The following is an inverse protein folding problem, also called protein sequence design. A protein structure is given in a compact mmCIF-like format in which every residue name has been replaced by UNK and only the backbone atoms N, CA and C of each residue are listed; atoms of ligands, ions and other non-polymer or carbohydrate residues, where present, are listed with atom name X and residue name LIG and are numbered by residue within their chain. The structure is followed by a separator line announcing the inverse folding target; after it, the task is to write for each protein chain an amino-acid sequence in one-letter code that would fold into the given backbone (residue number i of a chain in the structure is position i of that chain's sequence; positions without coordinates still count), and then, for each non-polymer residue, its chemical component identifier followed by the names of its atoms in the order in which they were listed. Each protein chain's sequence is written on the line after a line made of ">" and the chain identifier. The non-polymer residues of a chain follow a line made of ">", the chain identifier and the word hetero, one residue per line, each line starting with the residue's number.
data_IF_415988592676
#
_entry.id   IF_415988592676
#
_cell.length_a   1.000
_cell.length_b   1.000
_cell.length_c   1.000
_cell.angle_alpha   90.00
_cell.angle_beta   90.00
_cell.angle_gamma   90.00
#
_symmetry.space_group_name_H-M   'P 1'
#
loop_
_entity.id
_entity.type
_entity.pdbx_description
1 polymer ?
#
# COMPACT_ATOMS: atom_id res chain seq x y z
N UNK A 1 60.35 5.74 39.59
CA UNK A 1 61.18 4.97 39.50
C UNK A 1 60.38 3.47 38.59
N UNK A 2 60.34 3.51 37.19
CA UNK A 2 59.79 2.45 36.44
C UNK A 2 61.26 1.12 36.34
N UNK A 3 61.21 0.08 36.37
CA UNK A 3 60.10 -0.69 35.30
C UNK A 3 59.30 -1.73 35.69
N UNK A 4 58.35 -2.30 34.87
CA UNK A 4 58.58 -3.24 33.75
C UNK A 4 59.35 -4.73 34.05
N UNK A 5 59.39 -5.89 34.40
CA UNK A 5 58.55 -6.37 33.07
C UNK A 5 58.09 -8.09 33.33
N UNK A 6 57.36 -8.60 32.81
CA UNK A 6 57.56 -10.01 32.07
C UNK A 6 56.09 -10.93 32.36
N UNK A 7 55.73 -11.04 31.33
CA UNK A 7 54.72 -12.69 31.14
C UNK A 7 55.34 -13.58 30.78
N UNK A 8 54.87 -14.88 31.64
CA UNK A 8 55.28 -16.61 30.91
C UNK A 8 54.21 -16.82 29.92
N UNK A 9 54.80 -17.13 28.75
CA UNK A 9 54.13 -18.10 27.70
C UNK A 9 53.55 -19.45 27.76
N UNK A 10 52.58 -19.99 27.21
CA UNK A 10 52.10 -20.70 26.88
C UNK A 10 53.13 -21.84 26.48
N UNK A 11 53.81 -22.56 27.54
CA UNK A 11 54.34 -24.33 26.80
C UNK A 11 54.92 -25.05 27.94
N UNK A 12 54.12 -24.66 29.01
CA UNK A 12 54.88 -25.25 30.65
C UNK A 12 54.10 -25.82 31.30
N UNK A 13 53.53 -26.87 31.11
CA UNK A 13 52.68 -28.11 32.40
C UNK A 13 51.83 -28.89 31.70
N UNK A 14 52.30 -29.86 31.53
CA UNK A 14 52.08 -30.93 30.95
C UNK A 14 52.69 -32.16 32.31
N UNK A 15 51.38 -32.42 32.99
CA UNK A 15 52.15 -33.93 33.79
C UNK A 15 51.60 -34.18 35.50
N UNK A 16 50.39 -34.63 35.01
CA UNK A 16 49.64 -35.03 36.52
C UNK A 16 48.54 -35.60 36.63
N UNK A 17 47.70 -36.21 36.06
CA UNK A 17 46.25 -36.97 36.17
C UNK A 17 46.46 -37.57 37.69
N UNK A 18 45.47 -36.87 38.25
CA UNK A 18 45.10 -37.51 40.08
C UNK A 18 43.33 -37.32 39.81
N UNK A 19 42.93 -38.90 39.56
CA UNK A 19 41.27 -38.75 39.21
C UNK A 19 40.63 -38.43 40.65
N UNK A 20 39.99 -37.52 40.35
CA UNK A 20 38.68 -37.03 42.09
C UNK A 20 37.74 -37.84 41.37
N UNK A 21 37.02 -37.89 41.95
CA UNK A 21 35.69 -38.42 41.96
C UNK A 21 34.67 -37.23 41.86
N UNK A 22 34.15 -36.75 40.41
CA UNK A 22 33.24 -35.69 40.51
C UNK A 22 31.95 -36.78 41.12
N UNK A 23 31.57 -36.48 41.97
CA UNK A 23 29.88 -36.47 42.61
C UNK A 23 29.37 -36.10 41.80
N UNK A 24 28.20 -36.55 40.90
CA UNK A 24 26.92 -36.18 40.25
C UNK A 24 26.17 -35.91 41.30
N UNK A 25 26.30 -34.34 41.74
CA UNK A 25 25.01 -33.74 42.06
C UNK A 25 24.44 -33.49 41.03
N UNK A 26 23.37 -34.74 41.41
CA UNK A 26 21.87 -34.65 40.71
C UNK A 26 21.00 -33.54 41.35
N UNK A 27 21.24 -32.04 41.32
CA UNK A 27 20.56 -31.07 41.54
C UNK A 27 19.40 -31.12 40.86
N UNK A 28 18.30 -31.46 41.46
CA UNK A 28 17.02 -31.37 40.54
C UNK A 28 16.85 -30.35 39.81
N UNK A 29 17.40 -29.65 39.04
CA UNK A 29 16.44 -29.24 38.09
C UNK A 29 15.22 -28.87 38.66
N UNK A 30 15.02 -28.30 39.47
CA UNK A 30 13.18 -27.85 39.68
C UNK A 30 12.82 -26.87 38.21
N UNK A 31 11.93 -27.14 37.38
CA UNK A 31 11.82 -26.73 36.28
C UNK A 31 11.18 -25.33 36.77
N UNK A 32 12.00 -24.64 36.11
CA UNK A 32 11.35 -23.47 36.13
C UNK A 32 10.24 -23.21 35.65
N UNK A 33 8.78 -22.62 36.14
CA UNK A 33 7.72 -22.96 35.70
C UNK A 33 7.70 -21.17 35.51
N UNK A 34 7.62 -21.02 34.22
CA UNK A 34 7.38 -19.90 33.90
C UNK A 34 5.94 -19.48 33.85
N UNK A 35 4.97 -18.38 34.40
CA UNK A 35 3.84 -18.54 34.72
C UNK A 35 3.72 -16.84 33.47
N UNK A 36 2.76 -16.87 32.71
CA UNK A 36 2.31 -16.03 31.83
C UNK A 36 2.25 -14.96 32.59
N UNK A 37 2.25 -13.36 32.11
CA UNK A 37 2.18 -12.17 32.61
C UNK A 37 0.86 -11.52 31.83
N UNK A 38 -0.34 -11.27 33.24
CA UNK A 38 -1.50 -10.29 32.40
C UNK A 38 -0.54 -8.99 31.60
N UNK A 39 -1.91 -8.84 30.29
CA UNK A 39 -1.21 -7.73 29.24
C UNK A 39 -1.09 -6.44 30.26
N UNK A 40 -0.21 -6.16 30.40
CA UNK A 40 0.22 -4.56 30.63
C UNK A 40 -0.08 -3.69 30.36
N UNK A 41 -0.86 -2.29 30.85
CA UNK A 41 -1.17 -1.07 30.51
C UNK A 41 -2.50 -1.91 29.29
N UNK A 42 -3.03 -1.33 28.28
CA UNK A 42 -4.04 -0.37 27.90
C UNK A 42 -3.18 -0.72 26.41
N UNK A 43 -2.74 -1.96 25.72
CA UNK A 43 -2.05 -1.88 24.80
C UNK A 43 -3.16 -1.84 23.38
N UNK A 44 -3.09 -0.60 22.18
CA UNK A 44 -3.83 -0.58 20.90
C UNK A 44 -4.12 -1.97 20.23
N UNK A 45 -5.17 -3.04 20.42
CA UNK A 45 -4.95 -3.96 19.86
C UNK A 45 -6.07 -3.99 18.80
N UNK A 46 -5.94 -4.47 17.13
CA UNK A 46 -7.25 -4.64 16.56
C UNK A 46 -8.25 -5.24 17.30
N UNK A 47 -9.36 -5.04 16.37
CA UNK A 47 -10.68 -5.48 17.17
C UNK A 47 -10.73 -7.04 16.73
N UNK A 48 -11.73 -7.59 17.39
CA UNK A 48 -12.11 -8.75 17.24
C UNK A 48 -12.27 -8.93 15.57
N UNK A 49 -11.73 -10.26 14.84
CA UNK A 49 -12.20 -10.49 13.75
C UNK A 49 -13.37 -10.00 12.75
N UNK A 50 -14.67 -10.79 13.98
CA UNK A 50 -16.25 -10.27 13.20
C UNK A 50 -16.74 -9.00 13.39
N UNK A 51 -16.27 -8.38 13.72
CA UNK A 51 -15.91 -6.49 14.36
C UNK A 51 -14.89 -5.79 13.38
N UNK A 52 -14.42 -6.74 12.11
CA UNK A 52 -13.81 -5.92 11.32
C UNK A 52 -14.14 -6.33 10.00
N UNK A 53 -14.11 -5.18 9.27
CA UNK A 53 -14.51 -5.00 7.64
C UNK A 53 -13.88 -6.14 7.16
N UNK A 54 -14.20 -7.02 6.77
CA UNK A 54 -13.30 -7.40 5.69
C UNK A 54 -13.56 -6.98 4.16
N UNK A 55 -11.90 -7.41 3.89
CA UNK A 55 -11.51 -6.72 2.14
C UNK A 55 -11.40 -7.89 1.07
N UNK A 56 -11.76 -8.10 -0.15
CA UNK A 56 -11.45 -8.32 -1.36
C UNK A 56 -10.15 -7.83 -1.67
N UNK A 57 -9.01 -7.46 -2.14
CA UNK A 57 -7.74 -7.16 -2.53
C UNK A 57 -7.58 -7.57 -4.00
N UNK A 58 -8.13 -6.77 -4.94
CA UNK A 58 -8.04 -7.13 -6.21
C UNK A 58 -6.83 -6.68 -6.66
N UNK A 59 -5.77 -7.29 -7.49
CA UNK A 59 -4.36 -7.02 -8.30
C UNK A 59 -3.78 -7.10 -7.12
N UNK A 60 -2.59 -8.33 -7.01
CA UNK A 60 -1.67 -8.24 -6.28
C UNK A 60 -0.59 -8.37 -7.43
N UNK A 61 -0.38 -6.89 -7.48
CA UNK A 61 0.65 -5.96 -8.29
C UNK A 61 1.87 -5.62 -7.11
N UNK A 62 2.88 -4.98 -7.40
CA UNK A 62 3.96 -4.41 -6.87
C UNK A 62 3.15 -3.26 -5.67
N UNK A 63 2.50 -2.83 -6.01
CA UNK A 63 1.41 -1.42 -4.63
C UNK A 63 1.05 -2.65 -3.84
N UNK A 64 0.01 -3.17 -4.52
CA UNK A 64 -0.95 -4.27 -3.84
C UNK A 64 -0.19 -5.32 -2.71
N UNK A 65 1.05 -6.04 -3.17
CA UNK A 65 1.46 -6.86 -2.62
C UNK A 65 2.95 -5.87 -1.67
N UNK A 66 3.36 -5.00 -2.18
CA UNK A 66 4.28 -3.97 -1.23
C UNK A 66 3.91 -3.15 0.17
N UNK A 67 2.43 -2.77 0.09
CA UNK A 67 2.04 -1.78 0.86
C UNK A 67 0.50 -1.68 0.96
N UNK A 68 0.06 -1.97 0.59
CA UNK A 68 -1.36 -2.51 0.59
C UNK A 68 -1.62 -3.56 1.70
N UNK A 69 -1.04 -4.97 1.12
CA UNK A 69 -1.11 -6.11 2.00
C UNK A 69 -0.87 -5.82 3.48
N UNK A 70 0.77 -5.31 3.61
CA UNK A 70 1.34 -4.91 4.92
C UNK A 70 0.38 -3.86 5.56
N UNK A 71 -0.38 -2.82 4.82
CA UNK A 71 -0.93 -1.96 5.76
C UNK A 71 -2.12 -2.52 6.27
N UNK A 72 -2.69 -3.84 5.88
CA UNK A 72 -3.78 -4.42 6.34
C UNK A 72 -3.29 -5.30 7.96
N UNK A 73 -2.37 -6.00 8.11
CA UNK A 73 -1.24 -6.04 8.93
C UNK A 73 -1.37 -5.09 10.12
N UNK A 74 -1.39 -3.71 9.79
CA UNK A 74 -1.48 -3.02 11.46
C UNK A 74 -3.35 -2.72 11.09
N UNK A 75 -4.18 -2.49 10.41
CA UNK A 75 -5.18 -2.16 10.44
C UNK A 75 -6.02 -2.37 11.55
N UNK A 76 -6.55 -1.86 12.62
CA UNK A 76 -7.45 -1.76 13.31
C UNK A 76 -9.07 -2.57 13.44
N UNK A 77 -9.59 -1.68 12.49
CA UNK A 77 -10.69 -2.36 11.66
C UNK A 77 -11.18 -3.03 10.55
N UNK A 78 -10.19 -3.59 10.05
CA UNK A 78 -10.25 -4.48 8.45
C UNK A 78 -9.33 -4.66 8.61
N UNK A 79 -9.98 -6.03 8.40
CA UNK A 79 -8.83 -7.10 7.58
C UNK A 79 -9.21 -8.35 6.15
N UNK A 80 -7.92 -8.79 5.72
CA UNK A 80 -8.07 -9.41 4.38
C UNK A 80 -9.08 -10.20 4.60
N UNK A 81 -9.84 -10.33 3.34
CA UNK A 81 -11.07 -11.80 3.36
C UNK A 81 -10.69 -12.70 2.09
N UNK A 82 -10.44 -11.92 1.20
CA UNK A 82 -9.89 -12.35 -0.02
C UNK A 82 -8.99 -11.38 -0.87
N UNK A 83 -8.26 -12.67 -2.17
CA UNK A 83 -7.91 -11.83 -3.22
C UNK A 83 -8.50 -12.31 -4.18
N UNK A 84 -8.25 -10.93 -5.15
CA UNK A 84 -8.47 -11.67 -6.56
C UNK A 84 -7.22 -11.56 -7.38
N UNK A 85 -6.86 -12.61 -8.22
CA UNK A 85 -5.61 -12.14 -8.53
C UNK A 85 -5.99 -13.37 -10.44
N UNK A 86 -5.42 -12.78 -11.39
CA UNK A 86 -5.25 -13.16 -12.66
C UNK A 86 -4.02 -14.40 -12.44
N UNK A 87 -3.40 -14.87 -11.35
CA UNK A 87 -2.04 -15.62 -10.91
C UNK A 87 -2.62 -16.20 -9.50
N UNK A 88 -3.43 -17.70 -9.49
CA UNK A 88 -3.57 -18.59 -8.91
C UNK A 88 -2.54 -18.56 -7.69
N UNK A 89 -1.76 -19.52 -8.33
CA UNK A 89 -0.21 -19.46 -7.40
C UNK A 89 0.55 -18.51 -6.34
N UNK A 90 0.60 -17.04 -6.93
CA UNK A 90 0.70 -16.10 -6.43
C UNK A 90 0.08 -15.83 -5.67
N UNK A 91 -1.61 -15.86 -5.65
CA UNK A 91 -2.78 -15.76 -4.49
C UNK A 91 -2.60 -16.66 -3.79
N UNK A 92 -2.53 -18.40 -3.87
CA UNK A 92 -2.23 -18.85 -2.58
C UNK A 92 -1.16 -18.65 -1.79
N UNK A 93 0.36 -18.57 -2.49
CA UNK A 93 1.61 -18.51 -1.55
C UNK A 93 1.37 -17.08 -1.24
N UNK A 94 0.70 -16.05 -1.08
CA UNK A 94 0.72 -14.53 -0.33
C UNK A 94 -0.61 -15.08 0.78
N UNK A 95 -1.63 -15.72 -0.11
CA UNK A 95 -2.41 -15.92 0.94
C UNK A 95 -2.10 -17.03 2.38
N UNK A 96 -1.03 -18.02 1.94
CA UNK A 96 -0.31 -18.73 2.98
C UNK A 96 0.69 -17.37 4.08
N UNK A 97 1.16 -16.67 3.72
CA UNK A 97 1.70 -15.51 4.65
C UNK A 97 1.18 -14.50 5.35
N UNK A 98 -0.56 -14.23 4.97
CA UNK A 98 -1.12 -13.54 5.54
C UNK A 98 -2.35 -14.09 5.77
N UNK A 99 -2.82 -15.23 6.09
CA UNK A 99 -3.24 -16.17 6.65
C UNK A 99 -5.07 -16.01 5.49
N UNK A 100 -5.16 -15.76 4.28
CA UNK A 100 -6.21 -15.18 3.21
C UNK A 100 -5.88 -16.38 2.62
N UNK A 101 -7.26 -17.68 2.93
CA UNK A 101 -7.64 -18.94 2.21
C UNK A 101 -9.03 -18.44 0.94
N UNK A 102 -8.86 -17.11 0.65
CA UNK A 102 -10.21 -17.20 0.28
C UNK A 102 -9.93 -16.17 -1.62
N UNK A 103 -9.85 -17.18 -2.72
CA UNK A 103 -9.29 -16.26 -3.52
C UNK A 103 -10.31 -16.57 -4.74
N UNK A 104 -10.37 -15.68 -5.77
CA UNK A 104 -11.01 -15.23 -7.10
C UNK A 104 -9.94 -15.10 -7.85
N UNK A 105 -10.69 -15.21 -8.97
CA UNK A 105 -9.82 -14.71 -10.87
C UNK A 105 -10.82 -13.24 -10.80
N UNK A 106 -10.49 -13.05 -12.51
CA UNK A 106 -11.14 -11.92 -12.72
C UNK A 106 -12.23 -12.55 -13.77
N UNK A 107 -12.42 -13.99 -13.71
CA UNK A 107 -13.73 -14.54 -14.86
C UNK A 107 -14.59 -14.72 -13.52
N UNK A 108 -14.34 -15.23 -12.31
CA UNK A 108 -15.57 -15.73 -11.32
C UNK A 108 -15.32 -13.96 -10.17
N UNK A 109 -15.07 -13.10 -10.53
CA UNK A 109 -14.96 -12.09 -9.90
C UNK A 109 -16.44 -11.54 -8.90
N UNK A 110 -17.55 -11.29 -9.85
CA UNK A 110 -18.45 -11.21 -9.57
C UNK A 110 -19.56 -12.13 -8.32
N UNK A 111 -19.02 -13.76 -8.44
CA UNK A 111 -19.31 -14.96 -7.17
C UNK A 111 -19.06 -13.97 -6.17
N UNK A 112 -18.26 -12.67 -5.77
CA UNK A 112 -17.40 -11.82 -4.30
C UNK A 112 -19.39 -12.02 -3.60
N UNK A 113 -20.33 -11.46 -4.90
CA UNK A 113 -21.68 -11.28 -4.06
C UNK A 113 -22.25 -12.23 -2.89
N UNK A 114 -22.42 -13.21 -3.38
CA UNK A 114 -22.43 -14.58 -2.51
C UNK A 114 -21.25 -14.62 -1.14
N UNK A 115 -20.22 -14.00 -1.28
CA UNK A 115 -19.79 -13.82 0.39
C UNK A 115 -20.16 -13.23 1.38
N UNK A 116 -20.86 -13.58 2.12
CA UNK A 116 -20.55 -12.30 2.99
C UNK A 116 -19.56 -12.11 4.12
N UNK A 117 -18.50 -12.65 4.29
CA UNK A 117 -16.95 -12.25 4.90
C UNK A 117 -16.22 -10.90 3.81
N UNK A 118 -17.33 -10.61 3.11
CA UNK A 118 -16.38 -9.35 2.06
C UNK A 118 -17.07 -8.14 1.84
N UNK A 119 -17.08 -6.84 3.07
CA UNK A 119 -18.02 -6.33 2.89
C UNK A 119 -17.60 -5.00 1.90
N UNK A 120 -16.19 -5.05 1.57
CA UNK A 120 -15.57 -4.20 0.16
C UNK A 120 -14.49 -4.98 -0.12
N UNK A 121 -14.22 -3.61 -1.43
CA UNK A 121 -13.52 -4.39 -2.50
C UNK A 121 -12.31 -3.19 -2.76
N UNK A 122 -10.84 -3.52 -2.23
CA UNK A 122 -9.89 -2.21 -2.76
C UNK A 122 -9.18 -2.79 -4.27
N UNK A 123 -9.90 -2.14 -5.39
CA UNK A 123 -9.05 -2.00 -6.28
C UNK A 123 -8.02 -1.78 -7.21
N UNK A 124 -6.72 -2.54 -7.03
CA UNK A 124 -5.74 -1.93 -6.83
C UNK A 124 -4.76 -2.73 -8.03
N UNK A 125 -5.23 -2.25 -9.56
CA UNK A 125 -5.46 -2.45 -10.82
C UNK A 125 -5.10 -1.53 -11.56
N UNK A 126 -4.51 -1.81 -13.08
CA UNK A 126 -4.11 -0.69 -13.73
C UNK A 126 -5.48 0.42 -14.15
N UNK A 127 -5.13 1.19 -14.13
CA UNK A 127 -6.18 2.07 -14.34
C UNK A 127 -7.26 2.12 -15.32
N UNK A 128 -6.67 1.55 -16.43
CA UNK A 128 -7.56 1.26 -17.66
C UNK A 128 -8.54 0.20 -17.14
N UNK A 129 -8.97 -0.53 -16.19
CA UNK A 129 -9.72 -1.26 -15.55
C UNK A 129 -10.36 -1.05 -13.87
N UNK A 130 -9.79 0.20 -13.39
CA UNK A 130 -10.77 0.41 -12.06
C UNK A 130 -11.78 0.61 -12.55
N UNK A 131 -12.17 1.55 -13.81
CA UNK A 131 -14.00 1.35 -14.06
C UNK A 131 -14.94 -0.11 -14.16
N UNK A 132 -14.13 -0.78 -14.69
CA UNK A 132 -14.80 -2.29 -14.95
C UNK A 132 -15.15 -2.74 -13.82
N UNK A 133 -14.21 -2.60 -12.89
CA UNK A 133 -13.96 -3.19 -11.70
C UNK A 133 -14.59 -3.27 -10.29
N UNK A 134 -14.61 -1.60 -10.82
CA UNK A 134 -15.79 -0.45 -9.92
C UNK A 134 -17.05 -1.25 -9.67
N UNK A 135 -17.36 -0.82 -10.87
CA UNK A 135 -18.87 -1.32 -11.31
C UNK A 135 -19.22 -2.35 -11.24
N UNK A 136 -18.53 -3.69 -11.54
CA UNK A 136 -18.81 -4.84 -10.89
C UNK A 136 -18.57 -5.19 -9.71
N UNK A 137 -17.80 -4.73 -8.93
CA UNK A 137 -17.81 -4.65 -7.06
C UNK A 137 -19.28 -4.07 -6.73
N UNK A 138 -19.21 -2.86 -7.16
CA UNK A 138 -20.89 -2.06 -6.56
C UNK A 138 -22.05 -3.35 -7.02
N UNK A 139 -22.07 -3.94 -8.39
CA UNK A 139 -23.14 -4.56 -8.35
C UNK A 139 -23.60 -5.74 -8.16
N UNK A 140 -22.04 -6.19 -7.53
CA UNK A 140 -22.20 -7.17 -6.25
C UNK A 140 -22.75 -7.21 -5.10
N UNK A 141 -22.94 -5.88 -5.10
CA UNK A 141 -23.10 -4.79 -3.46
C UNK A 141 -22.11 -4.84 -2.58
N UNK A 142 -20.90 -4.89 -3.34
CA UNK A 142 -19.90 -4.54 -1.97
C UNK A 142 -19.89 -2.85 -2.26
N UNK A 143 -18.93 -2.56 -1.01
CA UNK A 143 -18.56 -1.11 -1.27
C UNK A 143 -17.23 -1.35 -1.79
N UNK A 144 -16.62 0.26 -2.31
CA UNK A 144 -15.03 0.05 -3.24
C UNK A 144 -14.66 1.30 -2.68
N UNK A 145 -13.19 0.75 -2.51
CA UNK A 145 -12.00 1.68 -2.47
C UNK A 145 -10.73 1.86 -3.92
N UNK A 146 -11.44 2.22 -4.77
CA UNK A 146 -10.63 2.47 -6.02
C UNK A 146 -8.81 3.14 -6.12
N UNK A 147 -7.76 2.60 -6.17
CA UNK A 147 -6.89 3.01 -6.49
C UNK A 147 -7.00 4.33 -7.17
N UNK A 148 -6.09 5.34 -7.06
CA UNK A 148 -5.75 6.54 -7.48
C UNK A 148 -4.64 6.30 -8.81
N UNK A 149 -5.14 7.28 -10.10
CA UNK A 149 -6.53 8.12 -10.32
C UNK A 149 -7.46 7.04 -10.60
N UNK A 150 -9.05 7.86 -10.36
CA UNK A 150 -9.85 6.94 -10.02
C UNK A 150 -10.47 6.01 -11.83
N UNK A 151 -10.04 6.59 -12.94
CA UNK A 151 -10.29 6.00 -13.95
C UNK A 151 -9.46 6.92 -15.35
N UNK A 152 -9.35 6.10 -16.27
CA UNK A 152 -9.19 6.92 -17.27
C UNK A 152 -9.67 8.19 -18.06
N UNK A 153 -10.76 8.27 -17.66
CA UNK A 153 -12.35 9.36 -18.18
C UNK A 153 -12.79 9.72 -17.26
N UNK A 154 -12.93 11.04 -17.16
CA UNK A 154 -14.41 11.91 -16.30
C UNK A 154 -15.55 10.92 -16.87
N UNK A 155 -16.09 10.43 -17.92
CA UNK A 155 -17.07 9.75 -18.07
C UNK A 155 -16.99 8.40 -16.95
N UNK A 156 -16.22 7.72 -17.51
CA UNK A 156 -15.79 6.43 -16.52
C UNK A 156 -15.81 7.11 -15.27
N UNK A 157 -15.64 7.94 -14.72
CA UNK A 157 -15.57 8.30 -13.10
C UNK A 157 -17.32 8.79 -13.16
N UNK A 158 -18.47 9.29 -13.55
CA UNK A 158 -19.23 9.73 -13.64
C UNK A 158 -20.10 8.15 -13.74
N UNK A 159 -19.77 7.22 -14.17
CA UNK A 159 -20.32 5.83 -14.60
C UNK A 159 -19.87 4.86 -13.00
N UNK A 160 -19.13 4.82 -12.22
CA UNK A 160 -18.75 4.46 -11.27
C UNK A 160 -19.17 5.08 -10.03
N UNK A 161 -19.43 6.82 -10.21
CA UNK A 161 -20.47 6.96 -9.45
C UNK A 161 -22.15 6.61 -9.38
N UNK A 162 -22.21 6.85 -10.65
CA UNK A 162 -23.81 6.43 -10.93
C UNK A 162 -24.14 4.42 -10.38
N UNK A 163 -23.25 4.15 -10.89
CA UNK A 163 -23.12 2.12 -10.11
C UNK A 163 -22.99 2.75 -8.55
N UNK A 164 -22.97 3.44 -7.55
CA UNK A 164 -22.55 3.23 -6.37
C UNK A 164 -23.37 3.49 -5.95
N UNK A 165 -24.52 5.09 -6.78
CA UNK A 165 -25.84 5.03 -6.26
C UNK A 165 -27.03 4.51 -6.32
N UNK A 166 -26.92 4.09 -7.38
CA UNK A 166 -27.70 2.61 -8.06
C UNK A 166 -27.82 1.35 -6.87
N UNK A 167 -26.66 1.02 -6.59
CA UNK A 167 -26.17 -0.24 -5.37
C UNK A 167 -26.52 0.37 -4.02
N UNK A 168 -26.14 1.23 -4.05
CA UNK A 168 -26.95 1.90 -2.48
C UNK A 168 -25.48 1.24 -1.80
N UNK A 169 -24.31 2.22 -2.36
CA UNK A 169 -22.50 1.73 -1.53
C UNK A 169 -22.05 2.58 -1.81
N UNK A 170 -20.71 2.20 -0.33
CA UNK A 170 -20.18 3.68 -0.77
C UNK A 170 -18.78 3.43 -1.87
N UNK A 171 -18.22 4.60 -2.62
CA UNK A 171 -17.32 4.88 -3.39
C UNK A 171 -16.41 5.55 -2.92
N UNK A 172 -14.50 5.31 -2.73
CA UNK A 172 -13.35 5.96 -2.71
C UNK A 172 -12.76 5.86 -3.29
N UNK A 173 -12.08 6.98 -3.28
CA UNK A 173 -10.60 6.91 -4.32
C UNK A 173 -9.27 6.86 -2.84
N UNK A 174 -8.56 6.07 -3.33
CA UNK A 174 -7.74 5.84 -2.30
C UNK A 174 -6.05 6.65 -2.62
N UNK A 175 -6.71 8.09 -1.80
CA UNK A 175 -5.73 9.12 -1.96
C UNK A 175 -5.31 8.93 -0.22
N UNK A 176 -4.33 8.71 -0.14
CA UNK A 176 -3.74 8.22 1.51
C UNK A 176 -3.31 9.60 1.81
N UNK A 177 -2.71 10.44 1.07
CA UNK A 177 -2.10 11.86 1.18
C UNK A 177 -3.43 12.53 2.10
N UNK A 178 -4.75 12.16 1.78
CA UNK A 178 -5.48 12.62 3.16
C UNK A 178 -4.82 12.17 4.41
N UNK A 179 -4.91 11.10 4.65
CA UNK A 179 -4.50 10.31 5.17
C UNK A 179 -3.37 10.12 6.33
N UNK A 180 -2.36 10.98 5.96
CA UNK A 180 -0.68 10.93 6.28
C UNK A 180 -0.67 12.14 7.17
N UNK A 181 -0.14 11.55 8.48
CA UNK A 181 0.04 12.27 9.24
C UNK A 181 0.77 13.99 9.53
N UNK A 182 1.36 14.11 8.57
CA UNK A 182 2.33 15.57 7.91
C UNK A 182 1.65 16.14 6.96
N UNK A 183 0.60 15.74 6.13
CA UNK A 183 0.08 16.30 5.34
C UNK A 183 -1.33 16.77 6.60
N UNK A 184 -2.20 16.42 7.31
CA UNK A 184 -3.46 16.68 8.14
C UNK A 184 -2.57 17.68 8.99
N UNK A 185 -1.33 17.27 9.98
CA UNK A 185 -0.67 18.54 10.55
C UNK A 185 -0.30 20.14 9.81
N UNK A 186 -0.37 19.86 8.78
CA UNK A 186 0.49 20.71 7.05
C UNK A 186 -1.00 21.58 6.84
N UNK A 187 -2.10 20.95 6.76
CA UNK A 187 -3.71 21.78 6.91
C UNK A 187 -4.17 22.17 8.24
N UNK A 188 -3.80 21.59 9.81
CA UNK A 188 -4.22 22.10 10.67
C UNK A 188 -3.29 23.57 10.52
N UNK A 189 -2.15 23.67 10.72
CA UNK A 189 -1.17 24.85 10.48
C UNK A 189 -2.22 25.87 9.60
N UNK A 190 -1.70 25.14 8.46
CA UNK A 190 -2.66 26.79 7.29
C UNK A 190 -4.30 27.41 8.04
N UNK A 191 -4.75 26.04 8.14
CA UNK A 191 -6.63 26.63 8.70
C UNK A 191 -6.31 27.16 10.28
N UNK A 192 -5.35 27.06 10.76
CA UNK A 192 -4.96 27.95 12.13
C UNK A 192 -4.70 29.37 11.59
N UNK A 193 -4.25 29.87 10.64
CA UNK A 193 -3.63 30.81 9.81
C UNK A 193 -2.48 31.02 10.20
N UNK A 194 -1.20 29.84 10.47
CA UNK A 194 0.02 29.62 10.82
C UNK A 194 0.99 30.29 9.92
N UNK A 195 0.65 29.89 8.59
CA UNK A 195 1.43 30.68 7.48
C UNK A 195 0.71 32.20 6.72
N UNK A 196 -0.11 32.73 6.60
CA UNK A 196 -0.76 33.81 6.36
C UNK A 196 -2.00 33.07 5.22
N UNK A 197 -2.03 33.70 4.36
CA UNK A 197 -2.46 33.83 3.32
C UNK A 197 -1.66 33.14 1.84
N UNK A 198 -2.15 31.95 1.69
CA UNK A 198 -1.45 30.84 0.87
C UNK A 198 -1.60 31.88 -0.85
N UNK A 199 -0.73 32.16 -1.58
CA UNK A 199 -0.12 33.05 -2.84
C UNK A 199 0.16 32.25 -3.52
N UNK A 200 1.13 30.89 -3.51
CA UNK A 200 1.90 30.19 -4.25
C UNK A 200 2.31 28.86 -3.61
N UNK A 201 1.91 27.48 -4.59
CA UNK A 201 1.66 26.08 -4.23
C UNK A 201 3.04 26.13 -5.12
N UNK A 202 3.93 25.05 -4.95
CA UNK A 202 5.01 24.49 -5.93
C UNK A 202 4.63 22.82 -5.56
N UNK A 203 4.92 22.47 -6.65
CA UNK A 203 4.86 20.45 -6.38
C UNK A 203 5.39 19.59 -7.59
N UNK A 204 6.42 19.24 -6.92
CA UNK A 204 7.14 18.52 -7.80
C UNK A 204 7.81 16.79 -7.63
N UNK A 205 6.56 15.69 -8.74
CA UNK A 205 6.56 14.76 -8.44
C UNK A 205 7.50 13.98 -9.47
N UNK A 206 8.61 13.18 -9.37
CA UNK A 206 8.98 12.54 -10.97
C UNK A 206 10.02 10.97 -10.34
N UNK A 207 9.69 10.08 -10.86
CA UNK A 207 10.72 9.00 -10.47
C UNK A 207 11.64 8.34 -11.71
N UNK A 208 12.13 8.13 -11.70
CA UNK A 208 12.80 6.76 -12.65
C UNK A 208 12.00 5.82 -13.61
N UNK A 209 11.23 6.10 -14.21
CA UNK A 209 10.14 5.09 -15.05
C UNK A 209 10.54 4.33 -15.97
N UNK A 210 12.34 3.45 -15.73
CA UNK A 210 12.85 2.94 -17.08
C UNK A 210 12.20 1.69 -17.03
N UNK A 211 11.41 1.29 -18.08
CA UNK A 211 10.86 -0.43 -17.84
C UNK A 211 11.72 -1.58 -18.00
N UNK A 212 12.40 -1.30 -18.43
CA UNK A 212 13.90 -1.90 -18.17
C UNK A 212 14.63 -2.29 -17.06
N UNK A 213 14.28 -1.44 -16.14
CA UNK A 213 14.88 -1.69 -14.67
C UNK A 213 13.89 -1.96 -14.04
N UNK A 214 12.42 -1.53 -13.83
CA UNK A 214 11.42 -2.00 -13.60
C UNK A 214 10.26 -2.31 -14.28
N UNK A 215 9.87 -4.00 -14.62
CA UNK A 215 9.12 -4.24 -15.58
C UNK A 215 7.51 -3.92 -14.72
N UNK A 216 7.21 -3.94 -13.74
CA UNK A 216 5.83 -3.15 -12.79
C UNK A 216 5.34 -1.74 -13.53
N UNK A 217 6.09 -1.27 -14.29
CA UNK A 217 5.81 0.23 -14.82
C UNK A 217 5.55 -0.32 -16.29
N UNK A 218 5.75 -1.41 -17.41
CA UNK A 218 5.05 -1.26 -18.55
C UNK A 218 4.55 -0.96 -19.25
N UNK A 219 2.84 -1.19 -18.10
CA UNK A 219 1.21 -0.97 -18.68
C UNK A 219 1.11 1.04 -18.44
N UNK A 220 2.04 1.10 -17.47
CA UNK A 220 1.94 3.12 -17.28
C UNK A 220 2.13 3.71 -18.61
N UNK A 221 2.87 2.62 -19.77
CA UNK A 221 3.41 3.43 -21.02
C UNK A 221 2.50 3.23 -21.89
N UNK A 222 1.36 2.16 -21.29
CA UNK A 222 0.67 1.77 -22.80
C UNK A 222 -0.87 2.59 -22.18
N UNK A 223 -1.29 3.49 -23.04
CA UNK A 223 -3.00 4.47 -23.01
C UNK A 223 -3.70 3.69 -22.17
N UNK A 224 -3.79 2.75 -23.18
CA UNK A 224 -4.99 1.66 -22.64
C UNK A 224 -5.20 1.24 -20.85
N UNK A 225 -3.85 1.14 -20.55
CA UNK A 225 -4.23 0.73 -19.14
C UNK A 225 -3.33 1.97 -17.92
N UNK A 226 -2.40 2.44 -18.67
CA UNK A 226 -2.15 4.15 -17.89
C UNK A 226 -3.50 5.33 -17.85
N UNK A 227 -4.11 4.89 -18.90
CA UNK A 227 -5.26 6.11 -19.15
C UNK A 227 -4.16 7.53 -19.27
N UNK A 228 -3.23 7.57 -18.85
CA UNK A 228 -2.05 9.32 -19.22
C UNK A 228 -0.37 9.29 -18.95
N UNK A 229 -0.02 10.03 -19.29
CA UNK A 229 1.11 10.06 -18.21
C UNK A 229 1.63 10.13 -16.99
N UNK A 230 3.39 10.91 -16.43
CA UNK A 230 3.48 11.41 -15.81
C UNK A 230 2.35 12.31 -14.54
N UNK A 231 1.42 12.93 -15.11
CA UNK A 231 0.59 13.81 -14.35
C UNK A 231 -0.92 12.78 -13.78
N UNK A 232 -0.93 11.78 -14.16
CA UNK A 232 -1.97 10.37 -13.90
C UNK A 232 -1.28 9.89 -12.96
N UNK A 233 -0.27 9.40 -13.10
CA UNK A 233 0.58 8.39 -11.93
C UNK A 233 1.05 9.47 -10.49
N UNK A 234 1.65 10.44 -10.30
CA UNK A 234 2.37 10.90 -9.81
C UNK A 234 2.44 12.49 -9.84
N UNK A 235 2.04 13.29 -10.60
CA UNK A 235 1.86 14.70 -10.72
C UNK A 235 0.31 15.04 -10.28
N UNK A 236 -0.91 13.97 -10.19
CA UNK A 236 -2.01 13.71 -9.26
C UNK A 236 -1.75 14.39 -7.99
N UNK A 237 -0.65 13.70 -7.34
CA UNK A 237 -0.11 14.25 -6.21
C UNK A 237 -0.06 15.34 -5.10
N UNK A 238 0.94 16.19 -6.21
CA UNK A 238 0.59 17.68 -6.37
C UNK A 238 -0.57 18.63 -6.78
N UNK A 239 -1.60 17.92 -7.42
CA UNK A 239 -2.77 18.46 -7.39
C UNK A 239 -3.77 18.44 -6.25
N UNK A 240 -4.01 16.66 -6.16
CA UNK A 240 -4.58 17.07 -5.00
C UNK A 240 -4.45 16.97 -3.35
N UNK A 241 -2.91 17.18 -3.24
CA UNK A 241 -2.78 17.37 -2.11
C UNK A 241 -2.64 18.89 -2.22
N UNK A 242 -2.62 20.06 -3.32
CA UNK A 242 -2.96 21.48 -3.28
C UNK A 242 -4.22 21.94 -3.33
N UNK A 243 -5.15 21.23 -3.63
CA UNK A 243 -6.34 21.16 -3.46
C UNK A 243 -7.08 20.99 -2.33
N UNK A 244 -6.26 19.95 -1.29
CA UNK A 244 -6.47 19.80 0.32
C UNK A 244 -6.07 20.37 1.02
N UNK A 245 -5.23 21.71 0.72
CA UNK A 245 -4.23 22.58 1.51
C UNK A 245 -5.41 23.75 1.44
N UNK A 246 -5.94 23.91 -0.30
CA UNK A 246 -7.35 25.55 0.09
C UNK A 246 -8.53 24.40 -0.43
N UNK A 247 -9.33 24.14 0.71
CA UNK A 247 -10.78 23.45 0.77
C UNK A 247 -11.22 24.47 0.04
N UNK A 248 -10.91 26.26 0.27
CA UNK A 248 -11.53 27.32 -0.09
C UNK A 248 -11.74 28.07 -1.32
N UNK A 249 -10.80 27.67 -1.95
CA UNK A 249 -10.03 28.09 -3.37
C UNK A 249 -10.45 27.01 -4.44
N UNK A 250 -10.99 27.39 -5.51
CA UNK A 250 -11.01 26.38 -6.97
C UNK A 250 -10.29 27.13 -8.01
N UNK A 251 -9.60 25.93 -8.93
CA UNK A 251 -8.64 26.18 -10.30
C UNK A 251 -10.09 27.32 -10.63
N UNK A 252 -9.86 28.08 -11.43
CA UNK A 252 -10.21 28.71 -12.65
C UNK A 252 -9.76 28.77 -14.05
N UNK A 253 -8.38 28.39 -14.06
CA UNK A 253 -7.49 27.98 -14.92
C UNK A 253 -6.59 26.67 -14.95
N UNK A 254 -6.15 26.62 -15.76
CA UNK A 254 -5.24 25.60 -16.28
C UNK A 254 -4.57 26.27 -17.41
N UNK A 255 -2.73 26.14 -17.34
CA UNK A 255 -1.98 25.84 -18.65
C UNK A 255 -0.87 24.78 -18.32
N UNK A 256 -0.69 24.06 -19.55
CA UNK A 256 0.66 23.33 -19.38
C UNK A 256 1.30 23.17 -20.30
N UNK A 257 3.15 22.37 -20.02
CA UNK A 257 3.91 22.54 -21.00
C UNK A 257 4.81 20.96 -20.84
N UNK A 258 4.14 19.99 -22.22
CA UNK A 258 4.74 19.06 -21.76
C UNK A 258 6.02 18.63 -22.54
N UNK A 259 7.07 18.35 -21.97
CA UNK A 259 8.19 18.09 -22.47
C UNK A 259 8.77 16.39 -22.63
N UNK A 260 8.94 16.19 -23.95
CA UNK A 260 9.61 14.79 -24.05
C UNK A 260 10.95 14.38 -24.81
N UNK A 261 11.75 13.53 -24.90
CA UNK A 261 12.91 13.44 -25.67
C UNK A 261 11.80 13.07 -27.25
N UNK A 262 12.46 13.85 -27.89
CA UNK A 262 11.87 13.76 -29.56
C UNK A 262 12.25 12.86 -30.47
N UNK A 263 13.62 11.96 -29.83
CA UNK A 263 14.10 11.06 -30.83
C UNK A 263 14.06 9.78 -29.66
N UNK A 264 13.07 9.62 -28.57
CA UNK A 264 13.13 8.10 -28.03
C UNK A 264 12.15 7.54 -28.28
N UNK A 265 12.06 6.01 -28.95
CA UNK A 265 11.02 5.55 -29.57
C UNK A 265 9.48 5.04 -28.42
N UNK A 266 9.90 5.16 -26.85
CA UNK A 266 9.21 5.29 -25.77
C UNK A 266 8.09 6.58 -25.82
N UNK A 267 8.10 7.77 -26.15
CA UNK A 267 7.25 8.25 -26.50
C UNK A 267 6.45 8.94 -27.84
N UNK A 268 6.79 7.98 -28.57
CA UNK A 268 5.89 8.37 -30.02
C UNK A 268 4.68 8.12 -29.89
N UNK A 269 4.00 7.27 -28.96
CA UNK A 269 2.77 7.37 -28.87
C UNK A 269 1.72 8.38 -27.81
N UNK A 270 2.68 9.25 -27.50
CA UNK A 270 2.10 10.17 -26.79
C UNK A 270 2.37 11.65 -27.45
N UNK A 271 2.63 11.34 -28.26
CA UNK A 271 2.89 12.93 -29.54
C UNK A 271 1.40 13.38 -30.40
N UNK A 272 0.79 12.11 -30.72
CA UNK A 272 -0.72 12.33 -31.54
C UNK A 272 -1.30 13.35 -30.52
N UNK A 273 -1.32 13.48 -28.92
CA UNK A 273 -2.28 14.04 -28.17
C UNK A 273 -2.09 15.68 -28.36
N UNK A 274 -0.88 16.55 -28.66
CA UNK A 274 -0.13 17.71 -28.51
C UNK A 274 -1.02 18.60 -30.03
N UNK A 275 -1.85 18.08 -30.75
CA UNK A 275 -1.97 18.61 -31.68
C UNK A 275 -3.12 19.26 -31.87
N UNK A 276 -4.12 19.00 -30.72
CA UNK A 276 -5.20 19.77 -30.85
C UNK A 276 -5.14 20.76 -29.85
N UNK A 277 -5.09 22.31 -30.36
CA UNK A 277 -5.23 23.53 -30.13
C UNK A 277 -6.01 24.16 -30.83
#
# INVERSE_FOLDING_TARGET
>A
MMPNDSKPNRRQMIGGAALLPFALSAGGAAAQTAQGQPVIGNPSLPEPADKRMGWAIVGLGSFGVGQVIPGFVSAQKSRMAAFVSGNAEKAAMIGQRYGVSRFYNYDNFDSIAGNPDIDCVYIVLPVGLHAEYTIRALKAGKNVLCEKPMASTPAECEAMIAAAKTADRQLGVAYRVHFEPANIEALRRIQAGEIGTIRHIQCDHGFNANPEAWRPHKWRLEKALGGGGSMYDVGIYGLNTSLMMTPDDRPVAASAVYVYPKDDPRFRKWRAVSTGG
#
